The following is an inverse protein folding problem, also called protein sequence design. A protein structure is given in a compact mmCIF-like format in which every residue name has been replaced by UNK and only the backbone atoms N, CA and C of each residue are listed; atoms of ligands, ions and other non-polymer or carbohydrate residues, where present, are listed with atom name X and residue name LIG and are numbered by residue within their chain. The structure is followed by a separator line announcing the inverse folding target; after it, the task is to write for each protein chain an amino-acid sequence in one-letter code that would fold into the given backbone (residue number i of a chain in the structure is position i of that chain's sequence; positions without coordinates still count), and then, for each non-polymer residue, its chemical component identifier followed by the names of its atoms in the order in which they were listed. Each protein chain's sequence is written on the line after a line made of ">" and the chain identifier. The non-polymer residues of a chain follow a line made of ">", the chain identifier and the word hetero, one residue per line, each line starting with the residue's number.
data_IF_291031178839
#
_entry.id   IF_291031178839
#
_cell.length_a   1.000
_cell.length_b   1.000
_cell.length_c   1.000
_cell.angle_alpha   90.00
_cell.angle_beta   90.00
_cell.angle_gamma   90.00
#
_symmetry.space_group_name_H-M   'P 1'
#
loop_
_entity.id
_entity.type
_entity.pdbx_description
1 polymer ?
#
# COMPACT_ATOMS: atom_id res chain seq x y z
N UNK A 1 17.41 -35.16 -22.31
CA UNK A 1 18.20 -34.19 -22.08
C UNK A 1 17.37 -33.15 -20.75
N UNK A 2 16.67 -33.74 -20.05
CA UNK A 2 15.24 -32.75 -18.97
C UNK A 2 16.12 -33.39 -17.84
N UNK A 3 16.67 -34.60 -17.54
CA UNK A 3 16.77 -34.83 -16.29
C UNK A 3 18.28 -34.71 -15.85
N UNK A 4 18.74 -33.74 -15.82
CA UNK A 4 19.84 -32.83 -15.19
C UNK A 4 19.49 -31.89 -14.23
N UNK A 5 18.58 -31.21 -14.75
CA UNK A 5 18.00 -29.84 -13.75
C UNK A 5 17.48 -30.50 -12.56
N UNK A 6 18.64 -31.12 -11.71
CA UNK A 6 18.45 -30.83 -10.05
C UNK A 6 18.73 -30.21 -9.15
N UNK A 7 17.63 -29.11 -8.39
CA UNK A 7 18.19 -28.23 -7.54
C UNK A 7 19.25 -27.89 -6.79
N UNK A 8 19.61 -29.22 -6.56
CA UNK A 8 21.01 -30.00 -5.28
C UNK A 8 22.03 -29.53 -6.44
N UNK A 9 22.11 -29.11 -7.75
CA UNK A 9 23.32 -29.00 -8.39
C UNK A 9 23.68 -27.11 -8.71
N UNK A 10 22.62 -26.70 -8.76
CA UNK A 10 22.70 -25.07 -8.25
C UNK A 10 24.10 -24.68 -7.74
N UNK A 11 24.52 -23.45 -8.18
CA UNK A 11 25.82 -22.77 -7.33
C UNK A 11 25.13 -22.39 -5.96
N UNK A 12 26.50 -22.17 -5.13
CA UNK A 12 25.66 -21.55 -3.48
C UNK A 12 24.52 -20.53 -3.50
N UNK A 13 24.83 -19.89 -4.32
CA UNK A 13 23.88 -18.22 -4.77
C UNK A 13 22.75 -18.80 -5.31
N UNK A 14 23.05 -19.59 -6.53
CA UNK A 14 21.85 -19.88 -7.08
C UNK A 14 20.50 -20.67 -5.90
N UNK A 15 21.14 -21.60 -5.19
CA UNK A 15 20.01 -22.30 -4.07
C UNK A 15 19.81 -21.13 -3.26
N UNK A 16 20.88 -19.93 -2.76
CA UNK A 16 20.36 -18.97 -1.79
C UNK A 16 19.03 -18.17 -2.22
N UNK A 17 18.91 -17.69 -3.59
CA UNK A 17 18.14 -17.04 -4.07
C UNK A 17 16.66 -17.86 -3.97
N UNK A 18 16.75 -18.93 -4.44
CA UNK A 18 15.61 -19.78 -4.72
C UNK A 18 14.99 -20.05 -3.17
N UNK A 19 15.99 -19.98 -2.40
CA UNK A 19 15.33 -20.37 -0.79
C UNK A 19 14.67 -18.84 -0.75
N UNK A 20 15.38 -17.65 -0.67
CA UNK A 20 14.79 -16.04 -0.46
C UNK A 20 13.33 -16.37 -1.10
N UNK A 21 13.62 -16.84 -2.21
CA UNK A 21 12.25 -16.41 -3.21
C UNK A 21 11.22 -17.62 -2.98
N UNK A 22 11.71 -18.91 -2.33
CA UNK A 22 10.51 -19.39 -2.02
C UNK A 22 9.92 -19.00 -1.07
N UNK A 23 10.76 -18.24 0.20
CA UNK A 23 10.19 -17.74 1.60
C UNK A 23 9.12 -16.68 1.19
N UNK A 24 9.65 -15.92 0.73
CA UNK A 24 8.76 -14.91 0.32
C UNK A 24 7.23 -14.75 -0.73
N UNK A 25 7.63 -15.92 -1.59
CA UNK A 25 6.36 -16.60 -2.10
C UNK A 25 5.59 -16.88 -0.83
N UNK A 26 5.99 -17.78 -0.08
CA UNK A 26 5.36 -18.49 0.84
C UNK A 26 4.66 -17.61 1.62
N UNK A 27 5.27 -16.22 1.98
CA UNK A 27 4.87 -15.18 2.75
C UNK A 27 3.50 -14.56 2.25
N UNK A 28 3.85 -14.32 0.75
CA UNK A 28 2.32 -13.94 0.04
C UNK A 28 1.58 -15.15 0.23
N UNK A 29 1.61 -15.98 0.10
CA UNK A 29 0.63 -16.76 -0.10
C UNK A 29 -0.03 -17.23 1.19
N UNK A 30 0.51 -17.15 2.31
CA UNK A 30 -0.14 -17.19 3.71
C UNK A 30 -0.88 -15.95 4.24
N UNK A 31 -0.15 -15.05 3.62
CA UNK A 31 -0.87 -13.51 3.53
C UNK A 31 -2.04 -13.40 3.10
N UNK A 32 -2.31 -13.40 1.49
CA UNK A 32 -2.98 -13.54 0.68
C UNK A 32 -4.59 -14.59 1.15
N UNK A 33 -3.83 -15.65 2.14
CA UNK A 33 -4.91 -16.75 2.77
C UNK A 33 -5.57 -16.21 3.96
N UNK A 34 -4.44 -14.90 4.62
CA UNK A 34 -5.61 -14.44 5.55
C UNK A 34 -6.41 -13.42 5.25
N UNK A 35 -5.96 -12.63 4.20
CA UNK A 35 -7.33 -11.52 3.35
C UNK A 35 -8.10 -12.62 2.98
N UNK A 36 -8.54 -13.58 2.40
CA UNK A 36 -9.28 -13.96 1.78
C UNK A 36 -9.90 -14.58 2.91
N UNK A 37 -9.28 -15.27 4.39
CA UNK A 37 -9.97 -15.31 5.20
C UNK A 37 -10.82 -14.20 6.08
N UNK A 38 -10.59 -13.02 6.10
CA UNK A 38 -10.94 -11.57 6.37
C UNK A 38 -11.93 -11.56 6.10
N UNK A 39 -11.98 -11.40 4.36
CA UNK A 39 -12.91 -10.43 3.28
C UNK A 39 -14.37 -11.76 3.61
N UNK A 40 -14.23 -13.11 3.72
CA UNK A 40 -14.89 -14.12 3.72
C UNK A 40 -15.54 -13.93 5.03
N UNK A 41 -15.32 -12.73 6.06
CA UNK A 41 -15.50 -12.67 7.63
C UNK A 41 -15.11 -14.00 8.63
N UNK A 42 -14.32 -14.64 8.05
CA UNK A 42 -14.29 -15.89 8.69
C UNK A 42 -13.34 -15.63 10.10
N UNK A 43 -12.29 -14.47 10.18
CA UNK A 43 -10.92 -13.89 11.13
C UNK A 43 -11.57 -12.46 11.18
N UNK A 44 -11.78 -11.60 12.18
CA UNK A 44 -12.20 -10.54 12.72
C UNK A 44 -13.44 -10.40 13.25
N UNK A 45 -13.15 -9.28 14.60
CA UNK A 45 -14.14 -9.30 15.33
C UNK A 45 -15.67 -9.01 15.31
N UNK A 46 -16.56 -9.78 15.08
CA UNK A 46 -18.30 -9.13 14.57
C UNK A 46 -18.41 -8.50 15.77
N UNK A 47 -18.61 -8.31 17.33
CA UNK A 47 -18.21 -7.40 18.19
C UNK A 47 -18.59 -5.78 17.75
N UNK A 48 -17.07 -5.35 17.22
CA UNK A 48 -16.79 -3.97 16.84
C UNK A 48 -17.71 -2.92 15.34
N UNK A 49 -18.27 -4.28 15.18
CA UNK A 49 -19.32 -3.39 14.04
C UNK A 49 -20.30 -2.87 15.02
N UNK A 50 -20.65 -3.47 15.80
CA UNK A 50 -21.87 -3.09 17.22
C UNK A 50 -21.73 -1.83 17.65
N UNK A 51 -20.66 -2.06 18.06
CA UNK A 51 -19.95 -0.34 19.01
C UNK A 51 -19.05 0.45 18.45
N UNK A 52 -18.72 0.24 16.61
CA UNK A 52 -18.65 1.50 15.97
C UNK A 52 -19.83 1.45 15.04
N UNK A 53 -21.27 1.11 15.58
CA UNK A 53 -22.28 1.68 15.28
C UNK A 53 -22.53 2.81 16.88
N UNK A 54 -22.85 2.06 17.81
CA UNK A 54 -22.77 3.00 19.42
C UNK A 54 -21.98 3.75 19.52
N UNK A 55 -20.51 3.98 18.71
CA UNK A 55 -19.95 5.08 18.72
C UNK A 55 -20.72 6.20 17.46
N UNK A 56 -21.58 5.74 16.87
CA UNK A 56 -22.40 6.86 16.52
C UNK A 56 -22.93 7.98 16.65
N UNK A 57 -22.36 9.10 16.58
CA UNK A 57 -21.89 10.37 16.86
C UNK A 57 -22.89 11.37 16.25
N UNK A 58 -24.35 10.85 17.20
CA UNK A 58 -25.43 11.48 17.28
C UNK A 58 -25.46 13.02 16.72
N UNK A 59 -24.16 13.50 18.23
CA UNK A 59 -24.14 14.94 17.79
C UNK A 59 -23.27 15.44 17.08
N UNK A 60 -22.42 15.09 15.61
CA UNK A 60 -21.94 15.32 14.31
C UNK A 60 -23.37 15.25 13.46
N UNK A 61 -24.38 14.34 13.64
CA UNK A 61 -25.51 13.98 12.55
C UNK A 61 -26.06 15.19 12.77
N UNK A 62 -26.67 15.50 14.18
CA UNK A 62 -27.09 16.28 14.49
C UNK A 62 -27.09 18.37 14.32
N UNK A 63 -25.63 18.26 14.43
CA UNK A 63 -24.88 19.16 13.68
C UNK A 63 -24.56 19.69 12.21
N UNK A 64 -24.75 18.58 11.93
CA UNK A 64 -24.79 18.36 9.94
C UNK A 64 -25.93 18.47 9.78
N UNK A 65 -27.10 18.01 9.82
CA UNK A 65 -28.55 18.47 10.12
C UNK A 65 -28.82 20.01 10.54
N UNK A 66 -27.78 20.78 11.68
CA UNK A 66 -28.22 21.73 12.22
C UNK A 66 -27.86 23.10 11.28
N UNK A 67 -26.15 22.41 10.15
CA UNK A 67 -25.88 23.20 9.19
C UNK A 67 -26.42 23.44 8.41
N UNK A 68 -27.06 22.31 7.99
CA UNK A 68 -27.83 21.97 6.19
C UNK A 68 -29.76 22.94 6.78
N UNK A 69 -30.02 22.76 8.02
CA UNK A 69 -30.94 23.52 8.23
C UNK A 69 -30.41 25.49 8.40
N UNK A 70 -29.09 25.57 8.64
CA UNK A 70 -29.00 27.14 8.64
C UNK A 70 -28.46 27.45 6.92
N UNK A 71 -27.84 26.40 6.41
CA UNK A 71 -27.69 26.55 4.59
C UNK A 71 -28.93 26.34 4.22
N UNK A 72 -29.96 26.01 4.17
CA UNK A 72 -30.99 26.18 3.80
C UNK A 72 -32.22 27.10 4.62
N UNK A 73 -31.90 28.79 4.43
CA UNK A 73 -32.69 29.91 4.47
C UNK A 73 -33.94 29.83 3.70
N UNK A 74 -34.88 29.41 3.57
CA UNK A 74 -36.16 29.70 3.00
C UNK A 74 -35.82 30.90 2.16
N UNK A 75 -36.26 31.16 0.89
CA UNK A 75 -35.93 32.29 0.22
C UNK A 75 -37.37 33.43 0.86
N UNK A 76 -36.59 34.27 0.89
CA UNK A 76 -37.84 35.18 1.34
C UNK A 76 -38.86 35.76 0.38
N UNK A 77 -40.16 35.17 0.16
CA UNK A 77 -40.77 35.30 -0.65
C UNK A 77 -41.95 36.70 -0.23
N UNK A 78 -41.17 37.56 1.21
CA UNK A 78 -42.04 39.01 1.44
C UNK A 78 -41.69 39.45 -0.19
N UNK A 79 -40.48 39.81 -0.43
CA UNK A 79 -40.21 40.82 -1.93
C UNK A 79 -40.73 39.66 -2.98
N UNK A 80 -41.58 39.49 -3.92
CA UNK A 80 -42.35 39.27 -4.54
C UNK A 80 -41.41 39.58 -5.84
N UNK A 81 -40.24 38.39 -6.45
CA UNK A 81 -39.88 38.94 -7.58
C UNK A 81 -38.45 40.05 -7.94
N UNK A 82 -37.52 40.06 -6.86
CA UNK A 82 -36.81 41.63 -7.12
C UNK A 82 -35.44 40.55 -6.59
N UNK A 83 -34.79 39.66 -5.62
CA UNK A 83 -33.70 38.71 -6.05
C UNK A 83 -33.28 38.14 -7.60
N UNK A 84 -32.04 39.04 -7.99
CA UNK A 84 -31.56 38.35 -9.17
C UNK A 84 -31.29 37.38 -9.27
N UNK A 85 -31.36 36.48 -10.40
CA UNK A 85 -31.33 35.20 -10.43
C UNK A 85 -29.98 34.57 -10.00
N UNK A 86 -30.00 33.43 -9.46
CA UNK A 86 -28.44 33.21 -8.70
C UNK A 86 -27.32 32.97 -10.38
N UNK A 87 -26.47 33.64 -10.38
CA UNK A 87 -25.87 33.68 -11.49
C UNK A 87 -24.70 32.03 -11.85
N UNK A 88 -24.01 32.17 -12.94
CA UNK A 88 -23.80 31.00 -13.20
C UNK A 88 -22.35 30.99 -12.24
N UNK A 89 -21.42 31.98 -11.91
CA UNK A 89 -20.32 32.03 -11.06
C UNK A 89 -21.12 31.75 -9.94
N UNK A 90 -22.09 32.05 -8.78
CA UNK A 90 -22.46 31.56 -7.59
C UNK A 90 -22.70 30.25 -7.42
N UNK A 91 -23.17 29.63 -8.74
CA UNK A 91 -23.35 28.15 -8.53
C UNK A 91 -22.64 27.62 -8.78
N UNK A 92 -21.12 28.07 -9.76
CA UNK A 92 -19.91 27.55 -9.48
C UNK A 92 -19.12 27.07 -8.23
N UNK A 93 -18.94 28.39 -7.64
CA UNK A 93 -18.96 28.27 -6.03
C UNK A 93 -19.39 27.89 -4.99
N UNK A 94 -20.55 27.09 -5.38
CA UNK A 94 -20.97 26.49 -3.83
C UNK A 94 -21.03 25.08 -4.80
N UNK A 95 -20.89 24.87 -6.36
CA UNK A 95 -20.53 23.18 -6.39
C UNK A 95 -19.19 23.10 -5.86
N UNK A 96 -17.96 23.65 -5.89
CA UNK A 96 -16.66 23.99 -5.50
C UNK A 96 -16.69 23.94 -3.69
N UNK A 97 -17.04 24.72 -3.26
CA UNK A 97 -17.36 24.55 -1.54
C UNK A 97 -18.22 22.81 -1.50
N UNK A 98 -19.20 22.99 -2.30
CA UNK A 98 -19.72 21.02 -1.53
C UNK A 98 -18.51 19.56 -2.49
N UNK A 99 -17.58 20.00 -3.69
CA UNK A 99 -16.75 19.14 -3.45
C UNK A 99 -15.62 19.25 -2.15
N UNK A 100 -15.55 20.48 -2.12
CA UNK A 100 -14.41 20.50 -1.00
C UNK A 100 -15.00 19.42 0.51
N UNK A 101 -16.54 19.98 0.71
CA UNK A 101 -17.19 19.12 1.71
C UNK A 101 -17.34 17.92 1.54
N UNK A 102 -17.19 17.15 0.42
CA UNK A 102 -17.11 16.00 -0.08
C UNK A 102 -16.35 15.16 -0.08
N UNK A 103 -14.83 15.74 -0.30
CA UNK A 103 -13.41 14.92 0.52
C UNK A 103 -13.05 15.40 1.94
N UNK A 104 -13.95 15.85 2.87
CA UNK A 104 -13.60 16.22 4.02
C UNK A 104 -14.69 15.03 5.19
N UNK A 105 -15.48 14.83 4.43
CA UNK A 105 -16.41 13.83 4.78
C UNK A 105 -15.48 12.46 4.26
N UNK A 106 -14.24 12.41 5.03
CA UNK A 106 -13.58 10.98 4.89
C UNK A 106 -14.39 10.15 6.15
N UNK A 107 -14.85 9.82 5.42
CA UNK A 107 -15.93 8.09 6.04
C UNK A 107 -14.95 7.68 6.69
N UNK A 108 -15.32 7.64 8.49
CA UNK A 108 -14.58 7.18 9.28
C UNK A 108 -14.24 6.05 9.37
N UNK A 109 -13.05 5.50 8.63
CA UNK A 109 -13.12 3.94 8.12
C UNK A 109 -12.51 3.21 9.11
N UNK A 110 -13.79 2.27 9.47
CA UNK A 110 -13.41 1.24 11.13
C UNK A 110 -12.20 1.05 10.92
N UNK A 111 -11.52 0.47 11.93
CA UNK A 111 -10.15 -0.02 12.36
C UNK A 111 -10.07 -0.87 11.13
N UNK A 112 -11.03 -1.84 11.23
CA UNK A 112 -10.42 -3.05 9.94
C UNK A 112 -10.84 -2.90 8.74
N UNK A 113 -11.67 -1.89 8.25
CA UNK A 113 -11.60 -1.26 6.58
C UNK A 113 -9.80 -0.42 6.80
N UNK A 114 -9.19 0.31 7.44
CA UNK A 114 -8.41 1.07 7.64
C UNK A 114 -7.31 -0.18 7.29
N UNK A 115 -7.01 -1.25 8.02
CA UNK A 115 -6.31 -2.38 7.96
C UNK A 115 -6.09 -3.13 7.10
N UNK A 116 -7.83 -3.85 6.21
CA UNK A 116 -8.18 -3.95 4.85
C UNK A 116 -7.31 -3.08 4.23
N UNK A 117 -7.46 -2.16 3.87
CA UNK A 117 -6.79 -1.21 2.44
C UNK A 117 -5.44 -1.14 2.54
N UNK A 118 -4.49 -0.77 3.67
CA UNK A 118 -3.26 -0.86 4.28
C UNK A 118 -3.11 -2.38 3.78
N UNK A 119 -3.19 -3.13 4.15
CA UNK A 119 -3.36 -5.11 3.61
C UNK A 119 -3.13 -5.21 2.37
N UNK A 120 -4.23 -4.58 1.21
CA UNK A 120 -4.49 -4.21 -0.01
C UNK A 120 -3.32 -4.09 -0.75
N UNK A 121 -2.63 -2.95 -0.35
CA UNK A 121 -1.59 -2.44 -0.82
C UNK A 121 -0.36 -2.63 -0.17
N UNK A 122 -0.31 -3.17 0.85
CA UNK A 122 1.65 -3.63 0.90
C UNK A 122 1.69 -5.25 -0.33
N UNK A 123 0.03 -5.82 -0.44
CA UNK A 123 0.19 -6.82 -1.48
C UNK A 123 0.93 -6.42 -2.64
N UNK A 124 0.20 -5.56 -3.00
CA UNK A 124 0.52 -4.65 -4.36
C UNK A 124 1.92 -4.45 -4.49
N UNK A 125 2.41 -3.77 -3.25
CA UNK A 125 3.45 -3.42 -3.23
C UNK A 125 4.77 -4.50 -3.20
N UNK A 126 4.32 -5.34 -2.48
CA UNK A 126 4.79 -7.02 -2.06
C UNK A 126 4.75 -7.75 -3.77
N UNK A 127 4.14 -8.05 -4.10
CA UNK A 127 3.99 -8.58 -5.45
C UNK A 127 4.97 -7.57 -6.43
N UNK A 128 5.03 -6.34 -6.79
CA UNK A 128 5.98 -5.60 -7.71
C UNK A 128 7.47 -5.89 -7.14
N UNK A 129 7.66 -5.45 -6.05
CA UNK A 129 8.92 -5.64 -5.34
C UNK A 129 9.51 -7.27 -5.36
N UNK A 130 8.67 -8.20 -5.47
CA UNK A 130 9.13 -9.35 -5.02
C UNK A 130 9.66 -9.94 -7.10
N UNK A 131 8.66 -9.34 -7.55
CA UNK A 131 8.84 -9.50 -9.47
C UNK A 131 10.26 -8.85 -9.82
N UNK A 132 10.52 -7.75 -9.44
CA UNK A 132 11.73 -6.98 -9.62
C UNK A 132 12.84 -7.68 -8.94
N UNK A 133 12.70 -7.91 -7.18
CA UNK A 133 13.64 -8.79 -6.68
C UNK A 133 14.01 -9.80 -7.77
N UNK A 134 13.23 -10.71 -8.37
CA UNK A 134 13.45 -12.25 -8.97
C UNK A 134 14.33 -11.92 -9.93
N UNK A 135 13.27 -11.06 -11.16
CA UNK A 135 14.01 -10.39 -12.03
C UNK A 135 16.06 -10.22 -12.51
N UNK A 136 16.09 -9.13 -11.37
CA UNK A 136 17.60 -8.63 -11.02
C UNK A 136 18.05 -9.42 -10.39
N UNK A 137 17.41 -10.05 -9.33
CA UNK A 137 18.34 -11.16 -8.40
C UNK A 137 18.60 -12.45 -9.83
N UNK A 138 17.84 -13.04 -10.52
CA UNK A 138 18.21 -13.55 -11.38
C UNK A 138 19.67 -13.85 -12.04
N UNK A 139 19.27 -11.79 -13.06
CA UNK A 139 20.64 -11.39 -13.47
C UNK A 139 21.94 -11.31 -12.64
N UNK A 140 22.13 -10.53 -11.60
CA UNK A 140 22.94 -10.21 -10.52
C UNK A 140 23.66 -11.77 -10.43
N UNK A 141 23.07 -13.10 -9.93
CA UNK A 141 23.84 -14.12 -9.77
C UNK A 141 24.70 -14.81 -10.90
N UNK A 142 24.24 -14.04 -11.96
CA UNK A 142 25.33 -14.34 -13.44
C UNK A 142 26.52 -13.54 -13.61
N UNK A 143 26.77 -12.09 -12.71
CA UNK A 143 27.48 -11.13 -12.83
C UNK A 143 28.83 -11.65 -12.33
N UNK A 144 30.01 -11.54 -12.39
CA UNK A 144 31.17 -11.34 -11.88
C UNK A 144 31.78 -11.10 -11.14
N UNK A 145 30.51 -10.41 -9.57
CA UNK A 145 31.65 -9.59 -9.02
C UNK A 145 31.56 -10.95 -7.75
N UNK A 146 32.45 -10.40 -6.76
CA UNK A 146 32.54 -11.25 -5.61
C UNK A 146 31.78 -11.87 -4.53
N UNK A 147 32.17 -13.05 -3.93
CA UNK A 147 31.17 -13.61 -3.50
C UNK A 147 29.90 -13.14 -2.10
N UNK A 148 30.58 -11.89 -1.41
CA UNK A 148 30.58 -11.32 -0.34
C UNK A 148 28.99 -10.20 -0.77
N UNK A 149 29.42 -9.64 -2.11
CA UNK A 149 29.32 -8.63 -2.58
C UNK A 149 27.57 -8.91 -3.06
N UNK A 150 27.37 -10.70 -4.00
CA UNK A 150 26.48 -11.15 -4.18
C UNK A 150 25.64 -10.88 -2.97
N UNK A 151 25.87 -11.59 -2.14
CA UNK A 151 25.55 -12.49 -0.99
C UNK A 151 24.08 -11.28 0.05
N UNK A 152 25.17 -10.23 -0.09
CA UNK A 152 25.06 -8.68 0.44
C UNK A 152 23.72 -8.17 -0.57
N UNK A 153 24.06 -7.96 -1.64
CA UNK A 153 22.43 -7.60 -2.40
C UNK A 153 21.60 -8.23 -2.87
N UNK A 154 22.11 -9.55 -2.59
CA UNK A 154 20.30 -11.32 -2.06
C UNK A 154 19.84 -10.86 -1.05
N UNK A 155 20.52 -10.56 -0.15
CA UNK A 155 20.31 -10.46 1.30
C UNK A 155 18.94 -9.03 1.43
N UNK A 156 19.94 -7.93 1.26
CA UNK A 156 19.76 -6.69 1.96
C UNK A 156 18.42 -6.06 1.04
N UNK A 157 17.95 -6.30 -0.39
CA UNK A 157 16.38 -6.51 -0.82
C UNK A 157 15.54 -7.09 0.01
N UNK A 158 15.45 -8.40 -0.39
CA UNK A 158 14.72 -9.33 0.66
C UNK A 158 14.54 -9.06 1.95
N UNK A 159 15.49 -8.29 2.54
CA UNK A 159 14.54 -7.72 4.07
C UNK A 159 14.42 -6.61 4.13
N UNK A 160 14.56 -5.65 3.46
CA UNK A 160 14.16 -4.44 3.01
C UNK A 160 12.94 -4.82 2.31
N UNK A 161 12.18 -5.61 1.39
CA UNK A 161 10.81 -5.82 0.80
C UNK A 161 9.89 -6.65 2.02
N UNK A 162 10.38 -7.38 3.21
CA UNK A 162 10.01 -8.12 4.64
C UNK A 162 9.49 -6.34 5.14
N UNK A 163 10.64 -5.71 6.01
CA UNK A 163 10.64 -4.82 6.31
C UNK A 163 9.20 -3.43 5.68
N UNK A 164 9.74 -3.18 4.39
CA UNK A 164 8.75 -2.25 3.58
C UNK A 164 7.17 -2.69 3.98
N UNK A 165 6.95 -4.23 3.33
CA UNK A 165 5.47 -4.82 3.29
C UNK A 165 4.84 -4.62 5.15
N UNK A 166 5.42 -5.30 5.85
CA UNK A 166 5.31 -4.31 7.23
C UNK A 166 4.62 -3.36 7.38
N UNK A 167 5.54 -2.02 6.83
CA UNK A 167 5.38 -0.82 7.47
C UNK A 167 4.40 -0.54 6.90
N UNK A 168 3.70 -0.82 5.67
CA UNK A 168 2.58 -0.54 5.21
C UNK A 168 1.53 -0.97 5.40
N UNK A 169 1.57 -2.43 6.09
CA UNK A 169 0.54 -3.11 6.70
C UNK A 169 0.04 -2.75 8.05
N UNK A 170 0.93 -1.98 8.51
CA UNK A 170 1.19 -1.05 9.64
C UNK A 170 0.61 0.44 9.29
N UNK A 171 0.67 0.88 8.40
CA UNK A 171 1.25 2.20 8.80
C UNK A 171 0.20 3.49 9.11
N UNK A 172 -0.98 3.26 9.64
CA UNK A 172 -1.52 3.53 9.91
C UNK A 172 -1.76 3.73 11.52
N UNK A 173 -1.52 2.51 11.89
CA UNK A 173 -1.60 2.01 13.42
C UNK A 173 -0.06 2.38 14.46
N UNK A 174 0.84 2.33 13.90
CA UNK A 174 2.41 2.63 14.86
C UNK A 174 3.09 3.51 14.31
N UNK A 175 3.50 4.13 14.87
CA UNK A 175 4.92 5.55 14.38
C UNK A 175 5.98 4.18 13.69
N UNK A 176 6.05 2.78 14.39
CA UNK A 176 7.90 2.08 13.96
C UNK A 176 7.09 1.75 12.40
N UNK A 177 6.10 1.65 11.80
CA UNK A 177 5.33 1.14 10.45
C UNK A 177 5.43 2.32 9.91
N UNK A 178 5.17 3.35 10.12
CA UNK A 178 5.27 4.68 9.23
C UNK A 178 6.49 5.03 8.84
N UNK A 179 7.62 4.64 9.83
CA UNK A 179 9.25 4.49 9.62
C UNK A 179 9.38 3.68 8.84
N UNK A 180 9.26 2.33 8.72
CA UNK A 180 9.57 1.11 7.95
C UNK A 180 8.94 1.53 6.85
N UNK A 181 7.91 1.95 6.44
CA UNK A 181 7.11 2.19 4.90
C UNK A 181 8.29 3.60 4.36
N UNK A 182 8.84 4.84 5.18
CA UNK A 182 9.44 6.11 4.75
C UNK A 182 10.85 6.09 4.39
N UNK A 183 11.67 4.99 5.37
CA UNK A 183 12.75 4.70 5.17
C UNK A 183 12.80 2.85 4.30
N UNK A 184 12.39 2.08 4.38
CA UNK A 184 12.70 1.09 3.79
C UNK A 184 12.20 0.74 2.45
N UNK A 185 10.92 1.68 1.78
CA UNK A 185 10.85 2.14 0.31
C UNK A 185 11.95 2.14 -0.31
N UNK A 186 12.27 3.65 0.17
CA UNK A 186 13.20 4.43 -0.50
C UNK A 186 14.77 3.93 -0.76
N UNK A 187 14.82 3.27 0.22
CA UNK A 187 16.70 2.26 0.45
C UNK A 187 16.46 1.29 -0.55
N UNK A 188 15.42 0.42 -0.86
CA UNK A 188 14.77 -0.44 -1.55
C UNK A 188 15.14 0.02 -2.98
N UNK A 189 14.60 1.07 -3.25
CA UNK A 189 14.34 1.71 -4.79
C UNK A 189 16.44 1.76 -5.05
N UNK A 190 17.01 2.55 -3.96
CA UNK A 190 18.00 2.69 -4.14
C UNK A 190 18.94 1.60 -4.41
N UNK A 191 18.67 0.68 -3.69
CA UNK A 191 19.50 -0.86 -3.44
C UNK A 191 18.93 -1.30 -5.03
N UNK A 192 18.07 -1.50 -5.37
CA UNK A 192 17.82 -1.94 -6.65
C UNK A 192 17.96 -1.48 -8.09
N UNK A 193 18.11 0.00 -7.34
CA UNK A 193 18.97 0.93 -8.78
C UNK A 193 20.51 0.82 -8.99
N UNK A 194 21.39 0.56 -7.34
CA UNK A 194 22.73 0.55 -7.64
C UNK A 194 22.84 -0.95 -8.28
N UNK A 195 22.01 -2.13 -7.72
CA UNK A 195 22.21 -3.58 -8.52
C UNK A 195 21.97 -3.53 -9.91
N UNK A 196 21.15 -2.58 -10.74
CA UNK A 196 20.94 -2.38 -11.77
C UNK A 196 21.87 -1.86 -12.76
N UNK A 197 22.50 -0.62 -11.91
CA UNK A 197 23.85 -0.46 -12.30
C UNK A 197 25.55 -1.03 -12.54
N UNK A 198 25.51 -2.27 -11.55
CA UNK A 198 26.32 -3.13 -11.55
C UNK A 198 26.55 -3.92 -12.30
N UNK A 199 24.82 -4.66 -12.88
CA UNK A 199 24.63 -5.97 -13.67
C UNK A 199 25.04 -4.82 -14.80
N UNK A 200 24.75 -3.66 -15.27
CA UNK A 200 24.96 -3.01 -16.47
C UNK A 200 26.44 -2.80 -16.39
N UNK A 201 27.06 -2.56 -15.51
CA UNK A 201 28.49 -2.37 -15.56
C UNK A 201 29.66 -3.55 -15.76
N UNK A 202 28.85 -4.41 -15.42
CA UNK A 202 29.55 -6.08 -15.49
C UNK A 202 29.42 -6.48 -17.35
N UNK A 203 28.09 -6.22 -17.78
CA UNK A 203 27.63 -6.56 -19.17
C UNK A 203 28.80 -5.68 -20.01
N UNK A 204 29.05 -4.17 -19.93
CA UNK A 204 30.02 -3.73 -20.33
C UNK A 204 31.68 -3.79 -20.39
N UNK A 205 32.00 -4.75 -18.98
CA UNK A 205 33.06 -5.32 -18.62
C UNK A 205 33.84 -6.49 -19.65
N UNK A 206 32.71 -6.85 -20.00
CA UNK A 206 32.64 -7.71 -20.93
C UNK A 206 32.59 -7.66 -22.59
N UNK A 207 32.12 -6.62 -22.97
CA UNK A 207 32.09 -6.19 -24.75
C UNK A 207 33.60 -5.69 -24.81
#
# INVERSE_FOLDING_TARGET
>A
MLNDFNLTKLPPYGKLFVTLFCVLVLFIVIWMSILGMMEARLIGDFANEEQAFEEYDAQADLNTIELDDKAVTPPDWSDSGEQEPIDSEELDDYEEYAEDQVDADDEALTFWEKFKENMEWAIEHLSTQTLIFFGLGLLFIFTTYPAGVKKFFLWLPAILIILHVLGISGFDFCWPAKFFTWVCGPLLLITLFIMSLMILTNVRKKA
#
